data_IF_926533855790
#
_entry.id   IF_926533855790
#
_cell.length_a   1.000
_cell.length_b   1.000
_cell.length_c   1.000
_cell.angle_alpha   90.00
_cell.angle_beta   90.00
_cell.angle_gamma   90.00
#
_symmetry.space_group_name_H-M   'P 1'
#
loop_
_entity.id
_entity.type
_entity.pdbx_description
1 polymer ?
#
# COMPACT_ATOMS: atom_id res chain seq x y z
N UNK A 1 -18.62 -0.53 -2.40
CA UNK A 1 -17.34 -1.11 -2.68
C UNK A 1 -17.08 -1.64 -1.34
N UNK A 2 -16.81 -2.99 -0.72
CA UNK A 2 -16.56 -3.20 0.88
C UNK A 2 -15.35 -3.38 1.41
N UNK A 3 -15.30 -3.04 2.63
CA UNK A 3 -14.37 -3.34 3.72
C UNK A 3 -14.39 -4.00 4.88
N UNK A 4 -13.70 -5.08 4.60
CA UNK A 4 -13.88 -6.74 5.73
C UNK A 4 -12.52 -6.26 6.47
N UNK A 5 -12.89 -6.03 7.89
CA UNK A 5 -11.25 -6.12 8.80
C UNK A 5 -11.20 -7.62 9.69
N UNK A 6 -10.27 -7.73 10.15
CA UNK A 6 -9.89 -8.92 10.71
C UNK A 6 -8.79 -8.54 11.70
N UNK A 7 -9.58 -8.22 12.31
CA UNK A 7 -8.33 -7.20 13.89
C UNK A 7 -7.80 -8.68 14.31
N UNK A 8 -6.48 -8.49 15.35
CA UNK A 8 -5.81 -9.53 16.04
C UNK A 8 -4.67 -9.23 17.10
N UNK A 9 -5.01 -9.60 17.92
CA UNK A 9 -4.25 -9.39 19.65
C UNK A 9 -3.56 -10.31 19.58
N UNK A 10 -2.28 -10.82 19.06
CA UNK A 10 -1.17 -11.69 19.24
C UNK A 10 -0.82 -11.61 20.27
N UNK A 11 -0.20 -10.66 21.04
CA UNK A 11 0.31 -10.36 22.67
C UNK A 11 -0.49 -10.61 24.01
N UNK A 12 -0.74 -11.81 24.50
CA UNK A 12 -1.27 -11.73 25.35
C UNK A 12 -0.91 -10.96 26.79
N UNK A 13 -1.27 -10.16 26.57
CA UNK A 13 -1.04 -9.15 27.85
C UNK A 13 -2.02 -8.58 28.09
N UNK A 14 -2.47 -8.50 29.93
CA UNK A 14 -3.75 -8.41 30.12
C UNK A 14 -4.68 -6.64 30.21
N UNK A 15 -3.80 -6.10 29.40
CA UNK A 15 -3.71 -4.79 29.66
C UNK A 15 -3.30 -3.87 28.34
N UNK A 16 -2.93 -4.78 27.77
CA UNK A 16 -2.61 -4.47 25.75
C UNK A 16 -4.00 -4.60 24.48
N UNK A 17 -4.60 -3.51 24.56
CA UNK A 17 -5.79 -3.26 23.63
C UNK A 17 -5.02 -3.05 22.39
N UNK A 18 -4.27 -2.91 21.94
CA UNK A 18 -3.66 -2.60 20.53
C UNK A 18 -3.70 -3.54 19.62
N UNK A 19 -4.70 -4.10 18.91
CA UNK A 19 -4.78 -5.07 17.36
C UNK A 19 -3.03 -4.76 16.47
N UNK A 20 -2.55 -6.01 16.87
CA UNK A 20 -0.88 -5.69 17.11
C UNK A 20 -0.55 -6.70 15.23
N UNK A 21 -1.72 -6.85 15.09
CA UNK A 21 -1.60 -7.84 14.13
C UNK A 21 -3.28 -7.78 13.18
N UNK A 22 -3.45 -7.20 11.83
CA UNK A 22 -4.26 -6.61 11.74
C UNK A 22 -4.21 -6.97 9.73
N UNK A 23 -5.01 -7.25 9.55
CA UNK A 23 -5.59 -7.87 7.90
C UNK A 23 -7.04 -7.12 7.81
N UNK A 24 -7.37 -6.43 6.49
CA UNK A 24 -8.05 -6.03 5.81
C UNK A 24 -8.42 -6.00 4.59
N UNK A 25 -9.48 -7.26 4.10
CA UNK A 25 -9.85 -7.33 2.70
C UNK A 25 -10.99 -5.86 1.79
N UNK A 26 -10.49 -5.47 0.95
CA UNK A 26 -11.25 -3.99 0.18
C UNK A 26 -11.55 -5.10 -1.17
N UNK A 27 -13.08 -5.45 -1.15
CA UNK A 27 -13.75 -5.76 -2.51
C UNK A 27 -14.05 -4.37 -3.01
N UNK A 28 -13.77 -4.97 -4.52
CA UNK A 28 -13.93 -3.69 -5.74
C UNK A 28 -14.74 -4.94 -6.77
N UNK A 29 -15.13 -4.39 -8.41
CA UNK A 29 -15.83 -4.63 -9.14
C UNK A 29 -15.14 -5.89 -9.99
N UNK A 30 -13.46 -5.44 -10.08
CA UNK A 30 -12.42 -6.34 -10.50
C UNK A 30 -11.41 -6.55 -10.04
N UNK A 31 -11.51 -6.51 -8.36
CA UNK A 31 -10.31 -7.14 -7.67
C UNK A 31 -10.78 -6.93 -6.39
N UNK A 32 -9.31 -8.20 -5.54
CA UNK A 32 -9.73 -8.05 -4.28
C UNK A 32 -8.37 -7.59 -3.87
N UNK A 33 -8.20 -6.86 -3.13
CA UNK A 33 -7.05 -6.11 -2.30
C UNK A 33 -6.98 -6.65 -0.84
N UNK A 34 -5.71 -7.25 -0.02
CA UNK A 34 -5.31 -7.41 0.75
C UNK A 34 -4.51 -6.34 1.41
N UNK A 35 -4.63 -5.56 2.50
CA UNK A 35 -4.05 -5.27 3.49
C UNK A 35 -3.67 -5.57 4.89
N UNK A 36 -2.37 -6.02 5.17
CA UNK A 36 -1.64 -6.95 5.90
C UNK A 36 -0.79 -5.38 6.77
N UNK A 37 -1.14 -5.11 8.44
CA UNK A 37 0.33 -4.49 9.00
C UNK A 37 0.59 -5.71 10.27
N UNK A 38 1.39 -5.64 10.49
CA UNK A 38 1.45 -6.39 11.44
C UNK A 38 2.93 -6.07 12.22
N UNK A 39 2.78 -5.21 13.98
CA UNK A 39 3.73 -4.25 14.72
C UNK A 39 4.53 -5.98 15.25
N UNK A 40 4.21 -7.38 15.35
CA UNK A 40 5.02 -8.33 15.70
C UNK A 40 6.05 -8.78 14.97
N UNK A 41 6.05 -8.30 13.33
CA UNK A 41 6.60 -8.31 12.44
C UNK A 41 8.20 -8.16 12.63
N UNK A 42 9.31 -9.32 12.54
CA UNK A 42 10.55 -8.96 12.73
C UNK A 42 10.79 -8.44 11.38
N UNK A 43 12.00 -7.62 11.43
CA UNK A 43 12.42 -6.72 10.34
C UNK A 43 11.23 -6.89 9.72
N UNK A 44 10.03 -5.60 10.02
CA UNK A 44 9.02 -5.19 9.02
C UNK A 44 9.37 -4.51 8.21
N UNK A 45 10.21 -3.38 8.58
CA UNK A 45 10.95 -2.13 7.22
C UNK A 45 11.10 -2.93 6.16
N UNK A 46 11.67 -4.12 6.02
CA UNK A 46 12.14 -4.94 4.50
C UNK A 46 11.11 -5.57 4.17
N UNK A 47 9.88 -5.91 5.03
CA UNK A 47 8.97 -6.44 4.84
C UNK A 47 7.99 -5.66 3.82
N UNK A 48 7.81 -4.14 4.40
CA UNK A 48 6.73 -3.49 3.45
C UNK A 48 6.82 -3.79 1.84
N UNK A 49 5.63 -4.08 1.16
CA UNK A 49 5.49 -4.84 -0.08
C UNK A 49 4.35 -4.71 -0.72
N UNK A 50 4.57 -4.19 -1.60
CA UNK A 50 3.00 -4.48 -3.08
C UNK A 50 3.32 -5.73 -4.19
N UNK A 51 2.41 -6.20 -3.80
CA UNK A 51 2.00 -7.44 -5.16
C UNK A 51 0.99 -6.65 -5.66
N UNK A 52 1.10 -6.96 -7.43
CA UNK A 52 -0.63 -6.40 -8.21
C UNK A 52 -0.18 -7.84 -9.14
N UNK A 53 -1.36 -8.58 -8.71
CA UNK A 53 -1.64 -9.85 -9.70
C UNK A 53 -2.60 -9.44 -10.85
N UNK A 54 -2.55 -9.26 -12.19
CA UNK A 54 -2.96 -9.53 -13.05
C UNK A 54 -3.00 -10.22 -13.91
N UNK A 55 -3.88 -10.32 -15.58
CA UNK A 55 -4.19 -11.23 -15.92
C UNK A 55 -3.04 -11.93 -17.31
N UNK A 56 -2.36 -10.62 -17.06
CA UNK A 56 -1.16 -10.85 -17.94
C UNK A 56 0.39 -10.65 -17.15
N UNK A 57 0.39 -10.88 -15.90
CA UNK A 57 1.41 -10.92 -15.23
C UNK A 57 1.49 -10.31 -13.83
N UNK A 58 2.27 -10.26 -12.78
CA UNK A 58 2.53 -10.02 -11.30
C UNK A 58 3.71 -8.94 -10.92
N UNK A 59 3.04 -7.76 -10.89
CA UNK A 59 4.63 -7.11 -10.03
C UNK A 59 4.75 -6.81 -9.00
N UNK A 60 5.89 -7.26 -8.27
CA UNK A 60 6.25 -7.10 -6.40
C UNK A 60 7.72 -6.22 -6.42
N UNK A 61 7.28 -5.74 -5.95
CA UNK A 61 8.20 -4.50 -5.02
C UNK A 61 8.37 -4.82 -3.73
N UNK A 62 9.40 -4.68 -3.30
CA UNK A 62 10.32 -5.31 -2.03
C UNK A 62 11.37 -4.82 -2.00
N UNK A 63 12.09 -3.84 -0.92
CA UNK A 63 11.41 -3.35 0.04
C UNK A 63 10.94 -2.47 -0.62
N UNK A 64 9.56 -1.24 0.11
CA UNK A 64 9.10 -0.68 -0.51
C UNK A 64 9.66 0.71 -0.97
N UNK A 65 10.25 1.15 0.14
CA UNK A 65 11.00 2.15 0.58
C UNK A 65 12.71 2.14 -0.24
N UNK A 66 13.34 1.11 -0.73
CA UNK A 66 14.69 1.45 -1.56
C UNK A 66 14.15 0.20 -2.75
N UNK A 67 13.46 0.74 -3.93
CA UNK A 67 12.35 -0.36 -4.16
C UNK A 67 13.67 -1.02 -5.00
N UNK A 68 13.18 -2.17 -5.43
CA UNK A 68 13.42 -3.60 -6.30
C UNK A 68 12.15 -4.00 -6.54
N UNK A 69 11.70 -4.23 -7.97
CA UNK A 69 10.80 -4.80 -8.40
C UNK A 69 11.21 -6.14 -8.98
N UNK A 70 10.62 -7.22 -9.41
CA UNK A 70 10.39 -8.09 -9.78
C UNK A 70 9.01 -8.08 -10.52
N UNK A 71 9.27 -8.13 -11.77
CA UNK A 71 7.80 -8.71 -13.11
C UNK A 71 7.85 -10.15 -12.95
N UNK A 72 6.46 -10.65 -13.43
CA UNK A 72 6.97 -11.68 -13.83
C UNK A 72 5.47 -11.78 -15.11
N UNK A 73 5.94 -12.32 -16.61
CA UNK A 73 4.90 -11.76 -17.43
C UNK A 73 4.48 -13.55 -17.94
N UNK A 74 3.16 -13.53 -18.34
CA UNK A 74 2.99 -14.50 -18.99
C UNK A 74 3.33 -14.99 -20.33
N UNK A 75 3.73 -13.53 -21.18
CA UNK A 75 4.01 -13.50 -23.00
C UNK A 75 5.07 -12.26 -22.27
N UNK A 76 5.84 -12.05 -23.59
CA UNK A 76 6.45 -10.85 -23.64
C UNK A 76 6.13 -9.73 -24.02
N UNK A 77 5.95 -8.80 -22.95
CA UNK A 77 4.90 -7.44 -23.27
C UNK A 77 6.26 -6.08 -23.41
N UNK A 78 6.17 -5.31 -24.18
CA UNK A 78 7.31 -4.00 -24.89
C UNK A 78 8.40 -4.78 -24.28
N UNK A 79 9.52 -3.99 -23.65
CA UNK A 79 10.84 -4.14 -23.70
C UNK A 79 11.01 -5.50 -22.61
N UNK A 80 9.90 -6.18 -22.06
CA UNK A 80 9.73 -6.61 -20.81
C UNK A 80 9.70 -8.46 -21.96
N UNK A 81 10.65 -9.41 -21.38
CA UNK A 81 10.34 -10.52 -21.29
C UNK A 81 9.49 -11.21 -20.84
N UNK A 82 8.88 -12.59 -21.37
CA UNK A 82 8.28 -13.93 -20.60
C UNK A 82 8.88 -14.28 -19.47
N UNK A 83 8.31 -14.45 -18.62
CA UNK A 83 8.82 -15.18 -17.29
C UNK A 83 9.50 -13.72 -16.55
N UNK A 84 10.21 -14.23 -14.94
CA UNK A 84 10.11 -14.05 -14.29
C UNK A 84 11.43 -13.09 -14.69
N UNK A 85 11.61 -11.42 -13.97
CA UNK A 85 12.86 -10.91 -14.10
C UNK A 85 12.85 -9.63 -13.16
N UNK A 86 14.45 -8.95 -12.73
CA UNK A 86 14.34 -8.01 -11.70
C UNK A 86 14.58 -6.58 -12.76
N UNK A 87 14.23 -5.74 -12.05
CA UNK A 87 13.88 -3.91 -12.17
C UNK A 87 15.08 -3.65 -11.02
N UNK A 88 15.98 -2.67 -11.25
CA UNK A 88 16.49 -1.82 -10.46
C UNK A 88 15.92 -0.20 -10.69
N UNK A 89 15.77 0.32 -9.81
CA UNK A 89 15.43 1.79 -9.52
C UNK A 89 16.82 2.52 -9.40
N UNK A 90 16.85 3.94 -9.64
CA UNK A 90 17.48 4.75 -9.46
C UNK A 90 17.31 4.83 -7.38
N UNK A 91 17.79 5.60 -6.73
CA UNK A 91 17.69 5.22 -5.43
C UNK A 91 16.55 6.79 -5.00
N UNK A 92 15.60 6.13 -3.94
CA UNK A 92 14.48 7.27 -3.85
C UNK A 92 14.69 8.09 -2.55
N UNK A 93 14.62 9.18 -2.58
CA UNK A 93 14.82 10.06 -1.58
C UNK A 93 13.47 10.52 -0.99
N UNK A 94 12.89 9.49 -0.14
CA UNK A 94 11.17 10.10 0.66
C UNK A 94 11.18 11.64 0.55
N UNK A 95 10.14 12.20 0.65
CA UNK A 95 9.34 13.04 1.44
C UNK A 95 10.33 14.74 0.54
N UNK A 96 11.10 14.42 -0.29
CA UNK A 96 11.68 15.61 -0.87
C UNK A 96 10.92 15.83 -2.16
N UNK A 97 10.20 14.67 -2.77
CA UNK A 97 9.28 14.82 -4.16
C UNK A 97 8.10 15.53 -3.28
N UNK A 98 7.76 14.78 -2.31
CA UNK A 98 5.99 15.39 -1.36
C UNK A 98 6.05 16.79 -1.26
N UNK A 99 7.29 17.11 -1.07
CA UNK A 99 7.36 18.26 0.00
C UNK A 99 7.52 20.14 -1.24
N UNK A 100 8.50 18.88 -2.42
CA UNK A 100 8.43 19.81 -3.84
C UNK A 100 6.87 19.93 -4.17
N UNK A 101 6.19 19.07 -4.36
CA UNK A 101 4.65 19.00 -4.64
C UNK A 101 4.03 19.92 -4.07
N UNK A 102 3.74 20.06 -2.67
CA UNK A 102 3.11 20.72 -1.95
C UNK A 102 3.55 22.03 -2.20
N UNK A 103 5.13 22.60 -2.09
CA UNK A 103 5.26 23.69 -2.30
C UNK A 103 4.77 24.39 -3.89
N UNK A 104 5.06 23.78 -4.98
CA UNK A 104 4.40 23.80 -6.10
C UNK A 104 2.78 24.40 -6.40
N UNK A 105 2.36 23.57 -5.35
CA UNK A 105 0.55 24.01 -5.28
C UNK A 105 0.32 25.17 -4.76
N UNK A 106 1.21 25.25 -3.42
CA UNK A 106 1.11 26.67 -2.53
C UNK A 106 1.18 27.58 -3.71
N UNK A 107 2.62 28.12 -4.44
CA UNK A 107 2.48 28.63 -5.32
C UNK A 107 1.91 28.72 -6.48
N UNK A 108 1.01 27.87 -7.05
CA UNK A 108 0.01 27.82 -8.02
C UNK A 108 0.81 27.62 -9.88
N UNK A 109 2.19 26.63 -9.32
CA UNK A 109 2.56 26.48 -10.22
C UNK A 109 2.16 24.73 -10.74
N UNK A 110 1.56 24.40 -9.74
CA UNK A 110 0.74 22.96 -9.78
C UNK A 110 -0.59 22.70 -9.20
N UNK A 111 -1.27 22.22 -9.90
CA UNK A 111 -2.96 22.04 -9.99
C UNK A 111 -2.98 20.58 -8.43
N UNK A 112 -3.17 20.69 -7.36
CA UNK A 112 -3.20 19.54 -6.17
C UNK A 112 -3.47 18.27 -7.16
N UNK A 113 -2.68 16.74 -7.36
CA UNK A 113 -3.28 15.60 -7.44
C UNK A 113 -4.14 14.83 -7.18
N UNK A 114 -4.47 15.46 -6.39
CA UNK A 114 -5.81 15.19 -4.79
C UNK A 114 -6.69 15.91 -4.87
N UNK A 115 -7.87 15.62 -4.99
CA UNK A 115 -8.92 16.33 -4.15
C UNK A 115 -9.22 16.27 -2.60
N UNK A 116 -10.41 16.62 -2.14
CA UNK A 116 -10.72 16.37 -0.76
C UNK A 116 -11.18 15.18 -0.64
N UNK A 117 -12.31 14.85 -1.40
CA UNK A 117 -12.94 13.04 -2.17
C UNK A 117 -12.02 11.97 -2.42
N UNK A 118 -10.67 12.60 -2.16
CA UNK A 118 -10.13 11.49 -2.74
C UNK A 118 -9.64 11.51 -1.07
N UNK A 119 -9.25 12.00 -0.17
CA UNK A 119 -8.47 11.73 1.37
C UNK A 119 -9.65 11.55 2.34
N UNK A 120 -10.98 12.10 1.90
CA UNK A 120 -12.29 11.36 2.99
C UNK A 120 -12.56 9.95 2.48
N UNK A 121 -12.32 9.38 1.30
CA UNK A 121 -12.49 8.12 0.91
C UNK A 121 -11.17 7.19 1.05
N UNK A 122 -10.09 7.75 1.45
CA UNK A 122 -8.84 7.22 2.20
C UNK A 122 -8.87 7.06 3.98
N UNK A 123 -9.56 8.36 4.68
CA UNK A 123 -9.74 8.17 5.65
C UNK A 123 -10.53 7.50 6.06
N UNK A 124 -11.77 7.42 5.25
CA UNK A 124 -13.15 6.05 5.54
C UNK A 124 -12.63 4.69 5.49
N UNK A 125 -11.56 4.45 4.47
CA UNK A 125 -10.96 3.08 4.48
C UNK A 125 -10.60 2.84 5.26
N UNK A 126 -9.62 3.63 5.72
CA UNK A 126 -8.29 3.47 7.06
C UNK A 126 -9.38 2.78 7.68
N UNK A 127 -10.24 3.62 8.71
CA UNK A 127 -11.49 3.81 10.03
C UNK A 127 -11.96 2.53 9.66
N UNK A 128 -12.44 1.96 8.46
CA UNK A 128 -13.26 0.52 8.35
C UNK A 128 -11.99 -0.53 8.35
N UNK A 129 -11.17 -0.50 7.54
CA UNK A 129 -10.00 -1.65 7.61
C UNK A 129 -9.47 -1.88 8.82
N UNK A 130 -9.15 -0.82 9.64
CA UNK A 130 -8.92 -0.47 11.49
C UNK A 130 -10.14 -0.84 12.33
N UNK A 131 -11.72 -1.65 11.53
CA UNK A 131 -12.54 -1.62 12.74
C UNK A 131 -13.09 -0.72 13.67
N UNK A 132 -12.53 0.99 13.11
CA UNK A 132 -13.20 1.98 13.84
C UNK A 132 -14.54 2.37 13.59
N UNK A 133 -14.99 3.03 14.34
CA UNK A 133 -15.85 4.37 14.34
C UNK A 133 -15.78 5.04 13.24
N UNK A 134 -16.63 5.53 12.09
CA UNK A 134 -16.81 6.43 10.78
C UNK A 134 -17.39 7.86 11.60
N UNK A 135 -17.81 7.73 12.50
CA UNK A 135 -18.96 8.92 13.36
C UNK A 135 -17.89 9.43 14.49
N UNK A 136 -18.22 10.36 15.32
CA UNK A 136 -17.00 10.25 16.59
C UNK A 136 -18.37 10.57 17.65
#
# INVERSE_FOLDING_TARGET
EKVTPFPRHSLASANDTLADNMLAVLEYPRCTITVRTAAMEVDGFNRRHLAVCGTGGTMHIQPLDDPSATLTFAEPHGAYKRGMQSLSFPKFTRYVADAADMAAVIRGEKIKSFDLSHDIAVQRTILQAAAMPLDK
#
